data_IF_354189759661
#
_entry.id   IF_354189759661
#
_cell.length_a   1.000
_cell.length_b   1.000
_cell.length_c   1.000
_cell.angle_alpha   90.00
_cell.angle_beta   90.00
_cell.angle_gamma   90.00
#
_symmetry.space_group_name_H-M   'P 1'
#
loop_
_entity.id
_entity.type
_entity.pdbx_description
1 polymer ?
#
# COMPACT_ATOMS: atom_id res chain seq x y z
N UNK A 1 -12.02 -37.18 -27.96
CA UNK A 1 -12.90 -35.87 -28.12
C UNK A 1 -13.05 -35.17 -26.06
N UNK A 2 -11.86 -34.31 -26.29
CA UNK A 2 -11.48 -33.73 -24.61
C UNK A 2 -12.66 -32.70 -24.85
N UNK A 3 -13.98 -32.77 -23.89
CA UNK A 3 -15.01 -31.73 -24.16
C UNK A 3 -14.35 -30.62 -22.77
N UNK A 4 -13.66 -29.85 -23.43
CA UNK A 4 -13.03 -28.35 -22.53
C UNK A 4 -14.34 -27.86 -22.21
N UNK A 5 -14.61 -28.05 -20.68
CA UNK A 5 -15.65 -27.38 -20.00
C UNK A 5 -15.43 -26.12 -20.03
N UNK A 6 -16.16 -25.44 -21.07
CA UNK A 6 -16.00 -23.64 -21.17
C UNK A 6 -16.56 -23.10 -19.88
N UNK A 7 -16.17 -23.22 -18.72
CA UNK A 7 -17.08 -22.45 -17.40
C UNK A 7 -16.77 -21.16 -18.39
N UNK A 8 -18.67 -20.88 -18.52
CA UNK A 8 -18.84 -18.92 -19.04
C UNK A 8 -18.68 -18.70 -17.95
N UNK A 9 -18.17 -17.41 -18.11
CA UNK A 9 -17.81 -16.39 -17.00
C UNK A 9 -19.39 -15.55 -16.73
N UNK A 10 -19.80 -15.77 -15.55
CA UNK A 10 -20.71 -15.20 -15.21
C UNK A 10 -20.84 -13.82 -14.88
N UNK A 11 -20.65 -12.91 -15.75
CA UNK A 11 -20.49 -11.67 -15.86
C UNK A 11 -21.74 -10.95 -14.45
N UNK A 12 -22.69 -11.43 -14.58
CA UNK A 12 -23.82 -10.89 -13.81
C UNK A 12 -23.63 -11.04 -12.11
N UNK A 13 -22.90 -11.89 -12.12
CA UNK A 13 -22.55 -12.68 -10.42
C UNK A 13 -21.06 -11.83 -10.30
N UNK A 14 -20.65 -11.41 -10.92
CA UNK A 14 -18.95 -10.57 -10.97
C UNK A 14 -19.02 -9.01 -11.21
N UNK A 15 -20.15 -9.14 -11.57
CA UNK A 15 -21.14 -7.08 -11.52
C UNK A 15 -21.98 -6.81 -10.16
N UNK A 16 -22.63 -8.00 -9.79
CA UNK A 16 -23.73 -8.01 -7.98
C UNK A 16 -22.26 -8.17 -7.00
N UNK A 17 -21.26 -8.78 -7.14
CA UNK A 17 -20.02 -9.13 -6.10
C UNK A 17 -18.93 -7.40 -6.02
N UNK A 18 -18.84 -6.81 -7.53
CA UNK A 18 -18.57 -5.09 -7.13
C UNK A 18 -19.55 -4.30 -6.18
N UNK A 19 -20.75 -4.67 -6.94
CA UNK A 19 -22.16 -3.63 -6.35
C UNK A 19 -21.94 -3.95 -4.76
N UNK A 20 -21.85 -5.24 -4.09
CA UNK A 20 -22.10 -5.16 -2.97
C UNK A 20 -20.33 -4.80 -2.31
N UNK A 21 -19.14 -5.16 -2.97
CA UNK A 21 -17.88 -4.59 -2.27
C UNK A 21 -18.18 -3.24 -2.21
N UNK A 22 -19.03 -2.21 -3.17
CA UNK A 22 -18.64 -1.00 -2.93
C UNK A 22 -19.87 -0.51 -1.92
N UNK A 23 -20.83 -1.32 -2.01
CA UNK A 23 -21.92 -0.91 -0.51
C UNK A 23 -21.08 -1.45 0.70
N UNK A 24 -20.01 -2.04 0.55
CA UNK A 24 -19.73 -2.24 2.28
C UNK A 24 -18.23 -0.93 2.10
N UNK A 25 -17.94 -1.44 1.36
CA UNK A 25 -15.98 -0.27 1.15
C UNK A 25 -16.57 1.19 1.53
N UNK A 26 -18.05 1.46 0.87
CA UNK A 26 -18.74 2.79 0.95
C UNK A 26 -19.07 3.36 2.47
N UNK A 27 -19.43 2.55 3.33
CA UNK A 27 -19.92 2.43 4.62
C UNK A 27 -19.02 2.26 5.87
N UNK A 28 -18.09 1.91 5.13
CA UNK A 28 -16.69 1.58 5.79
C UNK A 28 -16.26 2.59 7.30
N UNK A 29 -15.40 3.18 7.78
CA UNK A 29 -14.94 3.77 8.62
C UNK A 29 -13.42 4.11 7.63
N UNK A 30 -13.26 3.35 7.20
CA UNK A 30 -11.74 3.56 6.00
C UNK A 30 -12.44 4.80 4.93
N UNK A 31 -13.35 4.29 4.52
CA UNK A 31 -13.49 5.27 3.42
C UNK A 31 -14.14 6.58 4.29
N UNK A 32 -15.25 6.72 5.11
CA UNK A 32 -14.96 8.18 5.78
C UNK A 32 -14.11 8.67 6.41
N UNK A 33 -13.04 8.27 6.63
CA UNK A 33 -11.31 8.39 7.08
C UNK A 33 -10.86 8.76 6.00
N UNK A 34 -11.13 8.62 4.85
CA UNK A 34 -10.46 9.17 3.32
C UNK A 34 -10.88 9.92 2.87
N UNK A 35 -12.29 9.94 3.01
CA UNK A 35 -13.01 11.48 2.43
C UNK A 35 -12.63 12.56 3.13
N UNK A 36 -12.70 12.47 4.71
CA UNK A 36 -11.91 13.30 5.29
C UNK A 36 -10.79 13.95 5.20
N UNK A 37 -9.74 13.09 5.37
CA UNK A 37 -8.46 13.51 4.63
C UNK A 37 -8.65 14.25 3.45
N UNK A 38 -8.95 13.97 2.42
CA UNK A 38 -8.91 14.07 0.99
C UNK A 38 -9.57 15.95 1.43
N UNK A 39 -10.65 15.75 1.73
CA UNK A 39 -11.07 16.83 2.25
C UNK A 39 -10.44 18.35 3.17
N UNK A 40 -9.91 17.51 3.50
CA UNK A 40 -8.60 18.54 4.45
C UNK A 40 -7.25 18.88 3.02
N UNK A 41 -7.17 17.98 2.18
CA UNK A 41 -6.05 18.35 0.90
C UNK A 41 -6.90 19.34 0.32
N UNK A 42 -8.19 19.18 -0.22
CA UNK A 42 -9.17 19.68 -0.67
C UNK A 42 -8.71 21.35 -0.25
N UNK A 43 -8.92 21.72 0.97
CA UNK A 43 -8.83 22.66 1.77
C UNK A 43 -7.74 23.19 1.51
N UNK A 44 -6.69 22.97 1.84
CA UNK A 44 -4.96 22.76 1.09
C UNK A 44 -4.81 23.40 -0.06
N UNK A 45 -5.42 23.04 -1.09
CA UNK A 45 -5.32 23.45 -2.34
C UNK A 45 -6.57 24.36 -2.52
N UNK A 46 -7.13 25.41 -1.81
CA UNK A 46 -8.24 26.44 -2.24
C UNK A 46 -9.45 25.77 -2.51
N UNK A 47 -10.07 24.58 -2.03
CA UNK A 47 -11.23 23.70 -2.39
C UNK A 47 -11.48 24.13 -3.93
N UNK A 48 -10.47 23.03 -4.69
CA UNK A 48 -11.08 23.57 -6.29
C UNK A 48 -11.77 21.55 -6.25
N UNK A 49 -12.77 21.93 -7.61
CA UNK A 49 -13.57 20.92 -7.88
C UNK A 49 -12.78 19.76 -8.49
N UNK A 50 -12.82 18.87 -8.43
CA UNK A 50 -12.07 17.53 -8.67
C UNK A 50 -13.03 17.10 -10.35
N UNK A 51 -12.24 17.57 -11.24
CA UNK A 51 -12.27 17.22 -12.60
C UNK A 51 -12.15 15.76 -13.09
N UNK A 52 -11.39 14.87 -12.60
CA UNK A 52 -10.73 13.87 -13.14
C UNK A 52 -10.50 13.14 -12.18
N UNK A 53 -10.39 11.86 -12.29
CA UNK A 53 -10.00 10.42 -11.84
C UNK A 53 -9.55 9.31 -12.59
N UNK A 54 -8.06 9.36 -12.14
CA UNK A 54 -7.50 7.82 -12.62
C UNK A 54 -7.13 7.26 -12.42
N UNK A 55 -6.99 5.94 -12.78
CA UNK A 55 -6.51 4.97 -11.80
C UNK A 55 -5.54 3.75 -12.70
N UNK A 56 -4.62 3.44 -11.98
CA UNK A 56 -3.64 2.77 -12.78
C UNK A 56 -3.44 1.56 -11.38
N UNK A 57 -3.28 0.34 -12.23
CA UNK A 57 -2.75 -0.94 -11.65
C UNK A 57 -3.67 -1.70 -10.69
N UNK A 58 -5.27 -1.66 -11.28
CA UNK A 58 -6.62 -2.22 -10.40
C UNK A 58 -6.21 -3.75 -10.58
N UNK A 59 -5.21 -4.69 -11.06
CA UNK A 59 -5.35 -5.89 -11.15
C UNK A 59 -6.26 -6.71 -12.14
N UNK A 60 -6.44 -8.03 -11.70
CA UNK A 60 -8.06 -8.47 -12.12
C UNK A 60 -9.16 -8.73 -11.49
N UNK A 61 -10.02 -6.97 -11.97
CA UNK A 61 -11.54 -6.96 -10.90
C UNK A 61 -12.14 -8.27 -11.30
N UNK A 62 -12.23 -9.04 -12.21
CA UNK A 62 -13.35 -9.92 -12.17
C UNK A 62 -12.92 -11.62 -11.14
N UNK A 63 -11.43 -11.42 -10.84
CA UNK A 63 -11.26 -13.19 -10.58
C UNK A 63 -10.51 -12.63 -9.02
N UNK A 64 -9.47 -11.32 -8.78
CA UNK A 64 -9.34 -10.86 -7.53
C UNK A 64 -9.88 -10.40 -6.40
N UNK A 65 -9.84 -10.79 -4.88
CA UNK A 65 -10.78 -10.31 -4.51
C UNK A 65 -10.54 -8.87 -4.20
N UNK A 66 -8.87 -8.37 -3.73
CA UNK A 66 -8.25 -7.67 -3.42
C UNK A 66 -8.42 -6.36 -4.68
N UNK A 67 -8.06 -6.64 -5.97
CA UNK A 67 -8.38 -5.82 -6.98
C UNK A 67 -10.28 -5.33 -7.19
N UNK A 68 -11.10 -6.39 -6.34
CA UNK A 68 -12.53 -5.84 -6.79
C UNK A 68 -12.73 -5.01 -5.32
N UNK A 69 -12.25 -4.98 -4.33
CA UNK A 69 -12.67 -3.89 -3.36
C UNK A 69 -11.79 -2.43 -3.53
N UNK A 70 -10.32 -2.43 -4.39
CA UNK A 70 -9.96 -1.02 -4.84
C UNK A 70 -10.65 -0.79 -5.64
N UNK A 71 -10.84 -1.46 -6.85
CA UNK A 71 -11.95 -1.11 -7.86
C UNK A 71 -13.66 -0.58 -7.17
N UNK A 72 -14.05 -0.85 -5.75
CA UNK A 72 -15.12 -1.00 -5.40
C UNK A 72 -14.91 0.68 -4.65
N UNK A 73 -13.86 0.65 -4.06
CA UNK A 73 -13.37 1.71 -2.96
C UNK A 73 -13.33 3.03 -4.40
N UNK A 74 -12.40 2.88 -5.55
CA UNK A 74 -12.58 3.61 -6.94
C UNK A 74 -13.97 4.45 -7.18
N UNK A 75 -14.87 3.56 -7.50
CA UNK A 75 -16.33 3.72 -7.62
C UNK A 75 -16.89 4.89 -6.56
N UNK A 76 -16.83 4.21 -5.22
CA UNK A 76 -17.15 5.24 -4.04
C UNK A 76 -16.42 6.95 -4.30
N UNK A 77 -15.13 6.69 -4.90
CA UNK A 77 -14.50 8.23 -4.89
C UNK A 77 -15.22 8.64 -6.15
N UNK A 78 -15.93 8.13 -7.61
CA UNK A 78 -16.30 8.58 -8.14
C UNK A 78 -17.73 9.26 -7.92
N UNK A 79 -18.35 8.53 -7.45
CA UNK A 79 -19.96 8.71 -6.80
C UNK A 79 -19.48 10.03 -5.37
N UNK A 80 -18.59 10.15 -4.88
CA UNK A 80 -18.38 11.34 -3.76
C UNK A 80 -18.29 12.50 -4.32
N UNK A 81 -17.42 12.61 -5.38
CA UNK A 81 -16.92 13.74 -6.42
C UNK A 81 -17.75 13.93 -7.49
N UNK A 82 -19.03 13.23 -7.72
CA UNK A 82 -20.17 13.13 -8.73
C UNK A 82 -18.98 13.53 -10.07
N UNK A 83 -17.93 12.41 -10.66
CA UNK A 83 -17.34 12.49 -11.54
C UNK A 83 -17.95 11.60 -12.83
N UNK A 84 -18.13 12.27 -13.78
CA UNK A 84 -19.30 11.43 -14.86
C UNK A 84 -17.97 10.55 -15.67
N UNK A 85 -16.67 9.89 -15.92
CA UNK A 85 -16.38 9.19 -16.24
C UNK A 85 -15.17 9.09 -15.49
N UNK A 86 -14.45 7.78 -15.27
CA UNK A 86 -12.92 7.97 -14.66
C UNK A 86 -12.33 6.96 -15.64
N UNK A 87 -10.54 7.30 -15.53
CA UNK A 87 -9.88 6.86 -16.87
C UNK A 87 -9.46 5.16 -15.93
N UNK A 88 -8.80 4.67 -16.39
CA UNK A 88 -8.03 3.33 -15.89
C UNK A 88 -7.75 2.85 -16.85
N UNK A 89 -6.28 1.99 -16.52
CA UNK A 89 -5.25 1.17 -17.10
C UNK A 89 -4.93 0.10 -15.98
N UNK A 90 -4.58 -0.74 -16.66
CA UNK A 90 -3.52 -1.93 -16.01
C UNK A 90 -3.26 -2.90 -17.17
N UNK A 91 -1.89 -2.96 -17.32
CA UNK A 91 -1.59 -4.24 -18.33
C UNK A 91 -2.18 -5.93 -18.38
N UNK A 92 -2.74 -5.68 -17.08
CA UNK A 92 -3.22 -7.37 -16.56
C UNK A 92 -4.81 -7.52 -17.34
N UNK A 93 -5.44 -6.48 -17.76
CA UNK A 93 -6.88 -6.42 -18.12
C UNK A 93 -6.96 -7.43 -19.11
N UNK A 94 -8.01 -8.05 -18.56
CA UNK A 94 -8.41 -9.16 -19.64
C UNK A 94 -9.98 -8.44 -20.56
N UNK A 95 -10.57 -9.42 -21.55
CA UNK A 95 -11.33 -8.96 -22.17
C UNK A 95 -12.78 -8.99 -20.97
N UNK A 96 -12.67 -9.67 -20.31
CA UNK A 96 -13.19 -9.95 -19.19
C UNK A 96 -13.65 -8.05 -18.00
N UNK A 97 -12.52 -8.29 -17.66
CA UNK A 97 -12.10 -6.98 -16.61
C UNK A 97 -12.37 -5.96 -17.54
N UNK A 98 -12.52 -5.80 -18.97
CA UNK A 98 -12.50 -5.15 -19.76
C UNK A 98 -14.37 -4.81 -19.90
N UNK A 99 -14.59 -6.17 -20.53
CA UNK A 99 -16.36 -5.63 -19.93
C UNK A 99 -17.07 -5.29 -19.34
N UNK A 100 -16.46 -5.55 -17.65
CA UNK A 100 -17.02 -5.47 -16.74
C UNK A 100 -16.82 -3.56 -16.27
N UNK A 101 -15.34 -2.75 -16.68
CA UNK A 101 -14.83 -2.54 -16.21
C UNK A 101 -16.62 -1.07 -17.46
N UNK A 102 -16.51 -1.55 -18.73
CA UNK A 102 -17.45 -0.42 -19.56
C UNK A 102 -19.18 -0.60 -18.54
N UNK A 103 -19.13 -1.40 -17.65
CA UNK A 103 -20.63 -1.97 -17.78
C UNK A 103 -20.48 -0.88 -16.13
N UNK A 104 -19.74 0.03 -15.92
CA UNK A 104 -19.45 1.11 -14.54
C UNK A 104 -18.69 2.49 -15.41
N UNK A 105 -18.87 2.33 -16.42
CA UNK A 105 -18.65 3.70 -17.40
C UNK A 105 -17.26 4.16 -17.13
N UNK A 106 -16.43 3.47 -17.18
CA UNK A 106 -14.81 3.29 -16.87
C UNK A 106 -14.60 3.19 -18.49
N UNK A 107 -13.50 4.80 -18.44
CA UNK A 107 -12.92 4.70 -19.52
C UNK A 107 -11.41 4.01 -19.98
N UNK A 108 -11.09 2.79 -20.64
CA UNK A 108 -10.15 2.25 -20.77
C UNK A 108 -8.97 2.67 -21.49
N UNK A 109 -8.02 3.12 -20.89
CA UNK A 109 -6.89 4.01 -21.54
C UNK A 109 -6.57 2.54 -22.71
N UNK A 110 -5.86 3.18 -23.96
CA UNK A 110 -5.53 1.97 -24.90
C UNK A 110 -4.12 2.19 -24.49
N UNK A 111 -3.14 3.80 -24.30
CA UNK A 111 -1.91 2.89 -24.42
C UNK A 111 -1.13 2.96 -22.89
N UNK A 112 -0.26 2.02 -22.69
CA UNK A 112 0.73 2.58 -22.06
C UNK A 112 1.25 3.44 -21.45
N UNK A 113 0.90 4.22 -20.28
CA UNK A 113 1.54 5.98 -20.12
C UNK A 113 2.76 5.60 -19.07
N UNK A 114 2.94 4.41 -18.49
CA UNK A 114 4.06 4.14 -17.48
C UNK A 114 3.97 4.61 -16.43
N UNK A 115 2.80 5.48 -16.19
CA UNK A 115 2.21 6.64 -15.04
C UNK A 115 2.64 8.21 -15.35
N UNK A 116 3.19 8.37 -16.47
CA UNK A 116 3.33 9.44 -17.42
C UNK A 116 2.60 9.86 -17.82
N UNK A 117 1.59 10.86 -17.43
CA UNK A 117 0.26 10.98 -17.31
C UNK A 117 0.82 12.54 -17.19
N UNK A 118 0.39 13.51 -18.06
CA UNK A 118 0.08 14.94 -17.73
C UNK A 118 -0.81 15.72 -17.52
N UNK A 119 -1.25 16.27 -16.36
CA UNK A 119 -2.76 16.87 -16.08
C UNK A 119 -2.65 17.65 -16.95
N UNK A 120 -4.28 17.93 -17.65
CA UNK A 120 -4.35 19.08 -18.30
C UNK A 120 -4.56 20.79 -17.70
N UNK A 121 -4.17 21.73 -17.95
CA UNK A 121 -3.99 22.77 -17.41
C UNK A 121 -5.34 23.28 -16.39
N UNK A 122 -4.97 23.18 -15.06
CA UNK A 122 -6.16 24.01 -14.32
C UNK A 122 -7.22 22.97 -13.80
N UNK A 123 -7.03 21.28 -14.10
CA UNK A 123 -7.96 20.37 -14.02
C UNK A 123 -7.30 19.63 -12.81
N UNK A 124 -7.71 19.78 -11.61
CA UNK A 124 -7.62 18.81 -10.14
C UNK A 124 -8.18 17.47 -10.86
N UNK A 125 -6.94 16.58 -10.74
CA UNK A 125 -6.64 15.46 -10.87
C UNK A 125 -6.80 14.52 -9.83
N UNK A 126 -7.16 13.40 -9.50
CA UNK A 126 -7.22 12.88 -8.47
C UNK A 126 -7.03 11.14 -9.32
N UNK A 127 -5.34 10.71 -8.98
CA UNK A 127 -4.40 9.34 -9.27
C UNK A 127 -4.85 8.34 -7.80
N UNK A 128 -5.77 7.45 -8.46
CA UNK A 128 -5.20 6.23 -7.45
C UNK A 128 -4.49 5.04 -8.20
N UNK A 129 -3.40 5.00 -7.28
CA UNK A 129 -2.79 4.13 -7.70
C UNK A 129 -1.93 3.12 -6.43
N UNK A 130 -3.35 2.26 -6.26
CA UNK A 130 -2.95 0.96 -5.51
C UNK A 130 -1.87 0.19 -5.72
N UNK A 131 -1.33 0.06 -4.27
CA UNK A 131 -0.25 -1.02 -5.19
C UNK A 131 1.17 -0.89 -6.38
N UNK A 132 0.90 0.06 -6.59
CA UNK A 132 1.23 0.63 -7.43
C UNK A 132 3.23 0.59 -7.54
N UNK A 133 4.08 -0.06 -8.23
CA UNK A 133 4.95 0.39 -8.33
C UNK A 133 5.83 1.96 -7.74
N UNK A 134 6.72 2.05 -7.29
CA UNK A 134 7.13 3.52 -7.08
C UNK A 134 7.41 4.00 -8.21
N UNK A 135 7.79 3.25 -9.43
CA UNK A 135 8.35 4.09 -10.56
C UNK A 135 7.07 4.26 -11.38
N UNK A 136 5.99 4.20 -11.08
CA UNK A 136 4.59 5.29 -11.46
C UNK A 136 4.61 6.18 -10.97
N UNK A 137 4.48 6.70 -9.53
CA UNK A 137 4.21 7.92 -8.99
C UNK A 137 5.75 8.30 -9.36
N UNK A 138 6.76 8.05 -9.68
CA UNK A 138 8.15 8.92 -10.02
C UNK A 138 7.93 9.57 -11.16
N UNK A 139 7.63 8.45 -12.25
CA UNK A 139 7.45 9.33 -13.32
C UNK A 139 5.98 10.18 -13.72
N UNK A 140 4.91 9.63 -12.63
CA UNK A 140 3.53 10.70 -12.54
C UNK A 140 4.11 12.29 -12.23
N UNK A 141 4.74 12.29 -11.14
CA UNK A 141 5.96 13.51 -10.86
C UNK A 141 6.82 14.28 -12.22
N UNK A 142 7.52 13.49 -12.71
CA UNK A 142 8.13 13.25 -13.50
C UNK A 142 7.46 14.50 -14.31
N UNK A 143 6.01 13.58 -14.97
CA UNK A 143 5.30 14.34 -16.23
C UNK A 143 4.87 15.53 -15.87
N UNK A 144 4.44 16.19 -14.63
CA UNK A 144 4.05 16.95 -14.34
C UNK A 144 5.33 18.06 -13.50
N UNK A 145 6.43 17.81 -13.57
CA UNK A 145 7.16 18.22 -12.51
C UNK A 145 7.51 20.08 -12.76
N UNK A 146 7.31 20.65 -11.48
CA UNK A 146 6.68 21.71 -11.74
C UNK A 146 5.81 22.41 -10.57
N UNK A 147 4.49 23.78 -10.81
CA UNK A 147 4.28 24.15 -10.04
C UNK A 147 2.22 23.65 -10.41
N UNK A 148 2.57 22.56 -11.72
CA UNK A 148 1.30 21.99 -12.09
C UNK A 148 1.32 20.88 -11.08
N UNK A 149 2.33 20.29 -10.21
CA UNK A 149 1.56 19.56 -9.56
C UNK A 149 0.61 19.91 -8.71
N UNK A 150 0.47 21.07 -8.37
CA UNK A 150 -1.39 21.57 -7.16
C UNK A 150 -2.06 20.94 -7.64
N UNK A 151 -2.35 20.49 -9.43
CA UNK A 151 -3.63 20.29 -9.66
C UNK A 151 -3.23 18.64 -9.48
N UNK A 152 -2.58 18.05 -9.23
CA UNK A 152 -2.46 16.47 -8.61
C UNK A 152 -2.45 16.38 -7.65
N UNK A 153 -3.53 15.25 -7.48
CA UNK A 153 -4.22 14.51 -5.86
C UNK A 153 -3.43 13.06 -6.31
N UNK A 154 -2.69 12.43 -5.36
CA UNK A 154 -1.91 11.21 -5.33
C UNK A 154 -2.59 10.22 -4.13
N UNK A 155 -3.94 9.29 -4.31
CA UNK A 155 -3.74 8.19 -3.39
C UNK A 155 -3.12 7.11 -3.60
N UNK A 156 -1.82 6.89 -3.06
CA UNK A 156 -0.71 5.92 -3.92
C UNK A 156 -0.16 5.57 -2.21
N UNK A 157 0.98 4.62 -2.35
CA UNK A 157 2.35 4.61 -1.61
C UNK A 157 2.55 5.44 -1.07
N UNK A 158 2.73 5.21 0.61
CA UNK A 158 3.47 6.54 1.44
C UNK A 158 4.94 6.83 0.95
N UNK A 159 4.93 8.25 0.33
CA UNK A 159 6.35 8.43 -0.34
C UNK A 159 7.71 8.70 1.17
N UNK A 160 7.04 8.47 2.52
CA UNK A 160 7.85 8.54 3.12
C UNK A 160 8.18 7.27 3.41
N UNK A 161 7.24 5.85 4.01
CA UNK A 161 7.77 4.45 3.69
C UNK A 161 8.12 4.30 2.50
N UNK A 162 8.64 4.60 1.19
CA UNK A 162 9.05 4.36 0.21
C UNK A 162 10.63 4.78 0.36
N UNK A 163 10.90 6.07 1.16
CA UNK A 163 12.26 6.85 1.38
C UNK A 163 12.55 5.96 2.57
N UNK A 164 12.21 5.40 3.95
CA UNK A 164 12.68 4.83 4.64
C UNK A 164 13.13 3.88 4.68
N UNK A 165 12.46 3.04 3.53
CA UNK A 165 12.82 1.20 3.14
C UNK A 165 13.80 1.57 2.19
N UNK A 166 14.06 2.54 1.62
CA UNK A 166 15.12 2.12 0.42
C UNK A 166 16.54 3.08 0.44
N UNK A 167 17.00 2.36 0.37
CA UNK A 167 19.27 3.36 0.41
C UNK A 167 18.86 4.34 -0.83
N UNK A 168 19.24 5.63 -0.36
CA UNK A 168 19.21 6.84 -0.92
C UNK A 168 20.07 6.71 -1.87
N UNK A 169 21.47 6.11 -2.61
CA UNK A 169 21.16 5.28 -3.63
C UNK A 169 20.55 4.98 -4.86
N UNK A 170 19.86 4.15 -4.54
CA UNK A 170 18.44 3.65 -5.25
C UNK A 170 17.96 4.57 -5.46
N UNK A 171 17.37 5.41 -4.61
CA UNK A 171 16.04 6.56 -4.80
C UNK A 171 16.39 7.25 -5.66
N UNK A 172 17.74 8.16 -5.76
CA UNK A 172 18.25 9.00 -6.70
C UNK A 172 18.43 8.43 -8.23
N UNK A 173 18.21 7.09 -8.19
CA UNK A 173 18.29 6.29 -9.87
C UNK A 173 17.33 6.25 -10.31
N UNK A 174 15.96 5.88 -9.36
CA UNK A 174 14.76 5.01 -9.86
C UNK A 174 13.92 5.55 -9.37
N UNK A 175 13.66 6.86 -8.24
CA UNK A 175 12.91 7.83 -7.16
C UNK A 175 13.16 8.73 -7.23
N UNK A 176 13.90 9.20 -7.98
CA UNK A 176 14.60 11.22 -7.75
C UNK A 176 13.76 12.09 -7.40
N UNK A 177 12.67 11.97 -8.45
CA UNK A 177 11.37 13.11 -7.75
C UNK A 177 10.29 12.50 -7.03
N UNK A 178 10.64 11.21 -6.32
CA UNK A 178 9.82 11.34 -4.82
C UNK A 178 10.72 11.65 -3.88
N UNK A 179 12.20 11.44 -4.15
CA UNK A 179 13.07 11.66 -3.00
C UNK A 179 13.17 13.98 -2.98
N UNK A 180 13.01 14.08 -4.01
CA UNK A 180 13.18 15.84 -4.02
C UNK A 180 12.09 16.51 -3.57
N UNK A 181 10.55 15.95 -4.09
CA UNK A 181 9.48 16.87 -3.60
C UNK A 181 8.54 16.67 -1.86
N UNK A 182 9.35 15.39 -1.94
CA UNK A 182 8.72 15.13 -0.18
C UNK A 182 8.84 16.03 0.92
N UNK A 183 9.74 16.56 0.70
CA UNK A 183 9.61 18.32 1.69
C UNK A 183 8.83 18.89 1.57
N UNK A 184 8.23 18.97 0.22
CA UNK A 184 7.17 19.87 -0.11
C UNK A 184 5.72 19.46 -0.23
N UNK A 185 5.79 18.55 -0.17
CA UNK A 185 4.35 17.74 0.03
C UNK A 185 3.35 17.48 1.15
N UNK A 186 2.83 17.58 1.06
CA UNK A 186 1.43 17.28 2.50
C UNK A 186 1.10 15.84 2.32
N UNK A 187 1.87 14.21 3.14
CA UNK A 187 1.09 13.58 3.30
C UNK A 187 0.65 13.25 4.62
N UNK A 188 -0.32 12.88 4.04
CA UNK A 188 -1.81 12.83 4.96
C UNK A 188 -1.97 10.64 4.59
N UNK A 189 -1.32 10.37 5.95
CA UNK A 189 -1.93 8.73 6.08
C UNK A 189 -3.28 8.18 6.18
N UNK A 190 -3.17 7.34 5.30
CA UNK A 190 -4.60 6.47 5.32
C UNK A 190 -4.47 5.31 6.76
N UNK A 191 -5.51 6.09 7.58
CA UNK A 191 -6.09 4.51 8.79
C UNK A 191 -6.21 3.73 8.28
N UNK A 192 -5.94 2.29 7.91
CA UNK A 192 -6.41 1.33 7.29
C UNK A 192 -7.15 0.18 8.46
N UNK A 193 -8.25 0.84 9.07
CA UNK A 193 -9.48 -0.39 9.50
C UNK A 193 -10.04 -0.97 8.75
N UNK A 194 -9.61 -1.24 7.93
CA UNK A 194 -10.73 -2.39 7.06
C UNK A 194 -10.08 -3.51 7.32
N UNK A 195 -11.46 -4.77 7.12
CA UNK A 195 -11.11 -5.90 7.49
C UNK A 195 -10.26 -7.06 6.88
N UNK A 196 -9.63 -6.15 5.46
CA UNK A 196 -9.26 -6.52 4.57
C UNK A 196 -8.06 -5.69 4.39
N UNK A 197 -6.75 -6.29 5.17
CA UNK A 197 -5.70 -5.13 5.73
C UNK A 197 -4.99 -4.71 5.14
N UNK A 198 -4.59 -5.93 3.83
CA UNK A 198 -4.01 -5.76 2.94
C UNK A 198 -4.29 -5.04 1.14
N UNK A 199 -5.52 -4.61 1.98
CA UNK A 199 -5.73 -4.16 0.88
C UNK A 199 -5.37 -2.43 0.21
N UNK A 200 -5.16 -1.92 1.40
CA UNK A 200 -4.87 -0.60 1.65
C UNK A 200 -4.11 -0.55 2.53
N UNK A 201 -3.05 -1.16 2.75
CA UNK A 201 -1.74 -0.80 3.55
C UNK A 201 -1.01 -0.16 2.85
N UNK A 202 -0.26 0.33 3.71
CA UNK A 202 0.73 1.81 2.66
C UNK A 202 0.11 2.82 2.41
N UNK A 203 -0.83 2.80 2.38
CA UNK A 203 -1.37 4.21 1.48
C UNK A 203 -1.63 5.08 1.74
N UNK A 204 -1.84 6.45 1.04
CA UNK A 204 -0.81 7.89 1.36
C UNK A 204 -1.66 8.61 0.56
N UNK A 205 -2.55 9.93 0.98
CA UNK A 205 -2.89 10.83 0.32
C UNK A 205 -2.00 12.23 0.42
N UNK A 206 -1.71 12.45 -0.92
CA UNK A 206 -0.29 13.36 -1.47
C UNK A 206 -1.06 14.62 -1.89
N UNK A 207 -0.58 15.59 -1.33
CA UNK A 207 -1.04 16.85 -1.80
C UNK A 207 -0.01 17.43 -2.15
N UNK A 208 0.19 18.45 -2.88
CA UNK A 208 0.92 19.32 -3.14
C UNK A 208 0.38 20.73 -3.31
N UNK A 209 0.72 21.57 -2.18
CA UNK A 209 0.08 23.36 -2.01
C UNK A 209 0.78 23.90 -2.61
N UNK A 210 0.31 24.96 -3.46
CA UNK A 210 0.65 25.89 -4.05
C UNK A 210 1.26 27.04 -3.36
N UNK A 211 1.07 27.23 -2.04
CA UNK A 211 1.90 27.83 -1.15
C UNK A 211 3.42 27.44 -0.90
N UNK A 212 3.92 26.37 -0.92
CA UNK A 212 4.77 25.51 -0.77
C UNK A 212 5.90 25.63 -2.07
N UNK A 213 4.98 25.28 -3.45
CA UNK A 213 5.52 24.75 -4.67
C UNK A 213 5.77 25.90 -5.51
N UNK A 214 5.28 27.35 -5.01
CA UNK A 214 5.85 28.97 -5.62
C UNK A 214 6.93 29.28 -5.19
N UNK A 215 7.51 28.73 -3.94
CA UNK A 215 8.81 29.04 -3.34
C UNK A 215 10.10 28.33 -3.71
N UNK A 216 9.85 27.41 -4.81
CA UNK A 216 10.70 27.02 -5.30
C UNK A 216 11.69 27.29 -6.15
N UNK A 217 13.07 27.35 -6.18
CA UNK A 217 13.91 27.61 -7.20
C UNK A 217 13.45 27.54 -8.75
N UNK A 218 14.48 28.02 -9.78
CA UNK A 218 13.90 27.90 -10.88
C UNK A 218 15.18 26.45 -11.04
N UNK A 219 16.30 26.43 -10.67
CA UNK A 219 17.40 25.35 -10.04
C UNK A 219 16.40 23.92 -9.67
N UNK A 220 15.23 23.90 -9.14
CA UNK A 220 14.79 22.95 -8.45
C UNK A 220 13.82 22.57 -9.66
N UNK A 221 13.49 23.19 -10.46
CA UNK A 221 12.25 22.57 -11.46
C UNK A 221 13.21 22.62 -12.70
N UNK A 222 14.33 23.01 -12.57
CA UNK A 222 15.58 22.41 -13.84
C UNK A 222 15.41 20.59 -13.95
N UNK A 223 14.97 19.89 -13.02
CA UNK A 223 15.68 18.72 -12.98
C UNK A 223 14.49 18.13 -14.13
N UNK A 224 14.70 17.89 -15.22
CA UNK A 224 14.13 17.71 -16.47
C UNK A 224 14.57 15.94 -17.20
N UNK A 225 15.00 15.12 -16.32
CA UNK A 225 15.61 14.14 -16.81
C UNK A 225 14.48 13.24 -16.82
N UNK A 226 13.90 12.24 -18.15
CA UNK A 226 13.11 11.43 -17.93
C UNK A 226 13.45 10.33 -17.52
N UNK A 227 12.58 9.70 -16.40
CA UNK A 227 13.35 7.99 -15.63
C UNK A 227 13.11 7.17 -16.69
N UNK A 228 14.31 6.57 -16.24
CA UNK A 228 14.47 5.64 -17.25
C UNK A 228 15.05 4.42 -16.36
N UNK A 229 14.07 3.32 -16.51
CA UNK A 229 14.50 1.82 -15.50
C UNK A 229 14.99 0.97 -15.93
N UNK A 230 16.29 -0.07 -15.39
CA UNK A 230 16.57 -1.37 -15.71
C UNK A 230 15.43 -2.11 -15.31
N UNK A 231 15.56 -3.32 -16.42
CA UNK A 231 14.51 -4.59 -15.85
C UNK A 231 14.78 -4.95 -14.48
N UNK A 232 15.80 -4.82 -13.79
CA UNK A 232 16.01 -5.08 -13.01
C UNK A 232 15.18 -4.24 -11.69
N UNK A 233 15.25 -2.96 -11.79
CA UNK A 233 14.20 -1.94 -11.69
C UNK A 233 12.69 -2.10 -11.13
N UNK A 234 12.34 -2.85 -12.87
CA UNK A 234 11.30 -3.19 -13.24
C UNK A 234 10.64 -4.32 -12.18
N UNK A 235 11.72 -5.33 -12.46
CA UNK A 235 11.22 -6.50 -11.52
C UNK A 235 11.47 -6.51 -10.31
N UNK A 236 12.08 -5.48 -9.42
CA UNK A 236 12.15 -4.94 -8.45
C UNK A 236 10.48 -4.66 -8.12
N UNK A 237 10.28 -3.62 -8.80
CA UNK A 237 8.90 -2.64 -8.84
C UNK A 237 7.72 -4.05 -9.07
N UNK A 238 7.57 -5.09 -9.89
CA UNK A 238 6.80 -5.69 -10.32
C UNK A 238 6.81 -6.82 -9.27
N UNK A 239 7.96 -7.36 -8.38
CA UNK A 239 8.12 -7.91 -7.73
C UNK A 239 7.68 -7.46 -5.73
N UNK A 240 7.30 -5.94 -5.86
CA UNK A 240 6.62 -5.10 -4.82
C UNK A 240 4.93 -5.66 -5.09
N UNK A 241 4.30 -6.31 -5.96
CA UNK A 241 3.30 -6.68 -6.46
C UNK A 241 3.22 -7.65 -5.29
N UNK A 242 3.22 -7.80 -4.26
CA UNK A 242 3.60 -9.05 -3.28
C UNK A 242 5.27 -9.35 -2.70
N UNK A 243 5.96 -8.46 -1.87
CA UNK A 243 6.92 -8.96 -2.00
C UNK A 243 7.51 -10.48 -1.38
N UNK A 244 7.22 -11.51 -2.13
CA UNK A 244 8.20 -13.03 -1.63
C UNK A 244 9.22 -12.86 -0.85
N UNK A 245 10.01 -11.85 -1.14
CA UNK A 245 11.07 -11.98 -0.06
C UNK A 245 11.12 -10.91 0.91
N UNK A 246 10.56 -9.79 1.14
CA UNK A 246 10.47 -9.14 2.19
C UNK A 246 9.61 -9.77 3.24
N UNK A 247 8.53 -10.37 3.37
CA UNK A 247 7.39 -11.32 4.00
C UNK A 247 8.46 -12.12 4.70
N UNK A 248 9.51 -13.07 3.99
CA UNK A 248 10.38 -13.82 4.47
C UNK A 248 11.01 -13.81 5.16
N UNK A 249 11.68 -12.46 4.30
CA UNK A 249 13.21 -11.73 5.27
C UNK A 249 12.51 -11.05 6.80
N UNK A 250 11.24 -10.65 6.88
CA UNK A 250 10.97 -10.22 8.17
C UNK A 250 10.18 -11.50 9.15
N UNK A 251 10.15 -12.24 8.51
CA UNK A 251 9.83 -13.64 9.67
C UNK A 251 10.73 -14.07 9.82
N UNK A 252 12.30 -14.41 8.63
CA UNK A 252 13.45 -15.04 9.02
C UNK A 252 14.32 -13.99 10.40
N UNK A 253 13.63 -12.50 10.45
CA UNK A 253 14.39 -11.41 11.18
C UNK A 253 13.15 -11.60 12.48
N UNK A 254 11.85 -12.20 12.64
CA UNK A 254 11.35 -12.11 14.21
C UNK A 254 11.94 -13.43 14.28
N UNK A 255 12.17 -14.35 13.59
CA UNK A 255 12.55 -15.66 14.26
C UNK A 255 14.24 -16.03 14.77
N UNK A 256 14.59 -14.92 13.96
CA UNK A 256 16.28 -14.88 15.01
C UNK A 256 16.29 -13.53 16.03
N UNK A 257 15.35 -13.28 16.40
CA UNK A 257 14.38 -12.56 17.87
C UNK A 257 14.36 -13.72 18.88
N UNK A 258 13.61 -14.27 18.22
CA UNK A 258 12.46 -15.13 19.19
C UNK A 258 12.89 -16.75 19.49
N UNK A 259 14.17 -17.45 18.85
CA UNK A 259 14.83 -17.87 18.89
C UNK A 259 16.31 -18.19 19.44
N UNK A 260 17.06 -19.28 20.23
CA UNK A 260 18.55 -19.06 20.57
C UNK A 260 19.65 -18.86 19.35
N UNK A 261 20.32 -18.27 19.59
CA UNK A 261 21.41 -18.39 18.27
C UNK A 261 21.32 -20.16 18.03
N UNK A 262 21.78 -20.00 16.53
CA UNK A 262 22.05 -21.54 16.31
C UNK A 262 20.91 -22.10 15.82
N UNK A 263 19.86 -22.06 16.46
CA UNK A 263 18.70 -22.65 16.27
C UNK A 263 17.88 -23.17 14.52
N UNK A 264 18.22 -21.27 13.99
CA UNK A 264 17.14 -20.80 12.95
C UNK A 264 16.86 -22.36 11.66
N UNK A 265 18.38 -22.78 11.53
CA UNK A 265 18.13 -23.67 10.09
C UNK A 265 17.16 -24.82 10.66
N UNK A 266 16.86 -25.27 11.99
CA UNK A 266 16.48 -26.29 12.53
C UNK A 266 14.94 -26.38 12.76
N UNK A 267 14.26 -25.20 12.82
CA UNK A 267 13.25 -24.93 12.42
C UNK A 267 11.99 -25.49 11.84
N UNK A 268 11.48 -26.08 11.74
CA UNK A 268 10.48 -26.52 11.31
C UNK A 268 9.47 -26.32 10.49
N UNK A 269 9.15 -24.54 11.21
CA UNK A 269 7.93 -23.75 10.65
C UNK A 269 8.85 -23.33 9.86
N UNK A 270 10.34 -22.64 9.64
CA UNK A 270 11.04 -21.77 8.60
C UNK A 270 11.21 -22.76 7.36
N UNK A 271 11.68 -24.58 7.58
CA UNK A 271 11.37 -25.27 6.87
C UNK A 271 10.18 -25.63 5.72
N UNK A 272 9.12 -25.47 6.43
CA UNK A 272 7.96 -25.39 5.73
C UNK A 272 7.70 -24.38 4.70
N UNK A 273 8.12 -23.24 5.50
CA UNK A 273 7.59 -22.10 4.76
C UNK A 273 8.70 -21.75 3.89
N UNK A 274 10.07 -21.69 3.81
CA UNK A 274 10.77 -21.94 2.41
C UNK A 274 10.30 -22.79 1.47
N UNK A 275 9.44 -24.17 1.86
CA UNK A 275 9.19 -25.44 1.30
C UNK A 275 7.79 -24.62 0.14
N UNK A 276 6.94 -24.50 0.90
CA UNK A 276 6.36 -23.30 0.30
C UNK A 276 6.31 -22.32 -0.72
N UNK A 277 7.08 -21.10 -0.50
CA UNK A 277 7.81 -20.22 -1.28
C UNK A 277 8.76 -20.79 -2.19
N UNK A 278 9.25 -22.00 -2.34
CA UNK A 278 9.51 -22.62 -3.36
C UNK A 278 9.08 -22.88 -4.16
N UNK A 279 7.70 -24.22 -4.16
CA UNK A 279 6.95 -24.40 -4.58
C UNK A 279 6.09 -23.82 -5.60
N UNK A 280 5.96 -21.92 -5.01
CA UNK A 280 4.76 -21.69 -5.33
C UNK A 280 5.74 -20.41 -6.66
N UNK A 281 6.99 -20.60 -7.08
CA UNK A 281 8.05 -19.48 -7.19
C UNK A 281 7.45 -18.92 -8.66
N UNK A 282 6.78 -20.11 -9.44
CA UNK A 282 6.88 -19.87 -11.20
C UNK A 282 5.79 -20.63 -12.02
N UNK A 283 4.39 -20.61 -11.44
CA UNK A 283 3.67 -21.21 -12.56
C UNK A 283 2.18 -20.54 -12.69
N UNK A 284 1.39 -21.43 -13.54
CA UNK A 284 0.38 -20.58 -14.18
C UNK A 284 -0.70 -20.38 -13.78
N UNK A 285 -1.92 -19.51 -14.36
CA UNK A 285 -3.40 -18.98 -13.87
C UNK A 285 -3.64 -19.73 -12.50
N UNK A 286 -4.29 -20.98 -12.61
CA UNK A 286 -5.11 -21.89 -11.84
C UNK A 286 -4.46 -22.26 -10.50
N UNK A 287 -2.83 -21.32 -10.59
CA UNK A 287 -2.19 -21.85 -9.04
C UNK A 287 -2.29 -20.14 -8.50
N UNK A 288 -2.23 -19.18 -9.09
CA UNK A 288 -2.49 -17.92 -8.71
C UNK A 288 -2.90 -17.68 -7.36
N UNK A 289 -3.97 -18.72 -7.38
CA UNK A 289 -5.41 -18.70 -5.84
C UNK A 289 -4.38 -19.07 -4.71
N UNK A 290 -3.65 -20.45 -5.28
CA UNK A 290 -3.12 -21.17 -4.04
C UNK A 290 -1.46 -20.17 -3.60
N UNK A 291 -1.32 -19.53 -4.67
CA UNK A 291 -0.19 -18.51 -4.64
C UNK A 291 -0.58 -17.79 -3.39
N UNK A 292 -1.95 -17.18 -3.71
CA UNK A 292 -2.23 -15.76 -2.60
C UNK A 292 -2.93 -16.29 -1.36
N UNK A 293 -3.00 -17.82 -1.81
CA UNK A 293 -3.18 -18.00 -0.03
C UNK A 293 -1.89 -18.49 0.85
N UNK A 294 -0.93 -19.10 0.23
CA UNK A 294 0.62 -19.08 1.21
C UNK A 294 1.17 -17.80 1.43
N UNK A 295 0.84 -16.20 0.61
CA UNK A 295 0.99 -15.44 0.89
C UNK A 295 0.22 -14.76 2.26
N UNK A 296 -0.71 -15.06 2.44
CA UNK A 296 -1.92 -14.58 3.24
C UNK A 296 -1.72 -15.19 4.58
N UNK A 297 -1.39 -16.49 4.36
CA UNK A 297 -0.45 -17.29 5.67
C UNK A 297 0.29 -17.30 6.20
N UNK A 298 1.82 -16.26 5.09
CA UNK A 298 3.16 -15.85 5.59
C UNK A 298 2.55 -14.91 6.76
N UNK A 299 1.92 -13.72 5.71
CA UNK A 299 1.51 -12.45 6.25
C UNK A 299 0.85 -12.50 8.07
N UNK A 300 0.00 -13.56 7.92
CA UNK A 300 -0.25 -13.78 9.15
C UNK A 300 0.17 -14.55 9.95
N UNK A 301 1.22 -15.54 9.57
CA UNK A 301 2.14 -15.88 10.32
C UNK A 301 3.56 -14.57 10.97
N UNK A 302 3.81 -13.99 10.22
CA UNK A 302 4.42 -12.46 10.49
C UNK A 302 3.80 -11.56 11.50
N UNK A 303 2.75 -11.36 11.65
CA UNK A 303 1.95 -10.88 12.33
C UNK A 303 1.76 -11.67 13.80
N UNK A 304 1.09 -12.62 13.83
CA UNK A 304 1.50 -13.38 14.73
C UNK A 304 3.19 -13.19 15.93
N UNK A 305 4.15 -13.75 14.70
CA UNK A 305 5.49 -13.35 15.42
C UNK A 305 5.62 -12.20 16.39
N UNK A 306 5.57 -11.26 15.72
CA UNK A 306 5.23 -9.55 15.86
C UNK A 306 4.87 -9.46 17.30
N UNK A 307 3.59 -10.17 16.89
CA UNK A 307 2.55 -9.59 18.29
C UNK A 307 3.39 -10.54 19.72
N UNK A 308 3.99 -11.56 19.18
CA UNK A 308 4.28 -12.64 20.17
C UNK A 308 5.88 -11.82 20.55
N UNK A 309 6.62 -11.29 20.07
CA UNK A 309 7.58 -10.53 20.06
C UNK A 309 7.19 -8.88 21.08
N UNK A 310 6.18 -8.30 20.77
CA UNK A 310 5.58 -7.13 21.60
C UNK A 310 5.07 -7.44 22.92
N UNK A 311 4.39 -8.94 22.98
CA UNK A 311 3.73 -9.27 24.08
C UNK A 311 4.68 -9.63 24.95
N UNK A 312 5.84 -10.30 24.79
CA UNK A 312 7.25 -10.73 25.47
C UNK A 312 7.46 -9.20 26.37
N UNK A 313 7.68 -8.07 25.35
CA UNK A 313 8.38 -7.04 25.81
C UNK A 313 7.18 -6.33 26.86
N UNK A 314 6.03 -6.24 26.59
CA UNK A 314 5.04 -5.55 27.43
C UNK A 314 4.79 -6.15 28.57
N UNK A 315 4.91 -7.56 28.63
CA UNK A 315 5.21 -8.36 30.12
C UNK A 315 6.25 -8.66 30.55
N UNK A 316 8.00 -7.81 29.87
CA UNK A 316 8.78 -7.99 31.05
C UNK A 316 8.41 -6.57 31.18
N UNK A 317 8.21 -5.34 30.84
CA UNK A 317 7.93 -4.32 31.33
C UNK A 317 6.98 -3.91 32.40
N UNK A 318 5.51 -4.67 32.19
CA UNK A 318 4.29 -4.71 33.09
C UNK A 318 4.33 -5.73 33.61
N UNK A 319 4.52 -7.08 33.73
CA UNK A 319 4.31 -7.84 34.51
C UNK A 319 4.69 -7.44 35.88
N UNK A 320 3.54 -7.77 36.79
CA UNK A 320 3.52 -7.89 38.40
C UNK A 320 4.78 -8.06 38.66
N UNK A 321 5.73 -7.78 39.41
CA UNK A 321 6.39 -8.76 40.42
C UNK A 321 5.65 -9.05 41.75
N UNK A 322 4.77 -9.69 41.71
CA UNK A 322 4.35 -9.98 42.93
C UNK A 322 3.95 -8.93 43.83
N UNK A 323 3.55 -8.76 45.12
CA UNK A 323 3.27 -7.91 46.62
C UNK A 323 4.95 -7.94 46.64
N UNK A 324 5.04 -6.36 46.64
CA UNK A 324 6.55 -6.17 47.38
C UNK A 324 6.85 -7.13 48.81
N UNK A 325 7.90 -7.15 49.03
CA UNK A 325 8.36 -7.89 50.42
C UNK A 325 8.25 -6.70 51.24
N UNK A 326 8.07 -6.95 52.81
CA UNK A 326 7.98 -5.65 53.36
C UNK A 326 9.71 -5.05 53.82
N UNK A 327 10.64 -5.40 53.56
CA UNK A 327 12.05 -5.37 53.44
C UNK A 327 12.64 -4.64 52.20
N UNK A 328 11.64 -4.74 51.22
CA UNK A 328 11.85 -3.46 50.23
C UNK A 328 11.07 -2.50 50.55
N UNK A 329 9.65 -2.67 50.83
CA UNK A 329 9.06 -1.83 50.68
C UNK A 329 9.47 -0.65 51.94
N UNK A 330 10.38 -1.08 53.13
CA UNK A 330 10.67 -0.68 54.54
C UNK A 330 11.99 0.68 53.45
N UNK A 331 12.64 -0.31 52.88
CA UNK A 331 13.75 0.11 52.31
C UNK A 331 13.49 2.29 51.79
N UNK A 332 12.20 1.46 51.01
CA UNK A 332 11.61 2.61 49.82
C UNK A 332 11.20 3.82 50.69
N UNK A 333 10.86 3.95 51.29
CA UNK A 333 10.18 4.45 52.38
C UNK A 333 11.57 5.51 53.83
N UNK A 334 12.84 4.88 53.48
CA UNK A 334 13.86 4.63 53.96
C UNK A 334 13.43 4.08 56.02
N UNK A 335 13.10 3.55 55.97
CA UNK A 335 13.08 2.62 57.46
C UNK A 335 13.77 1.51 57.33
N UNK A 336 14.59 1.13 58.45
CA UNK A 336 15.12 -0.21 58.88
C UNK A 336 14.09 -1.08 59.06
N UNK A 337 14.50 -2.03 59.13
CA UNK A 337 13.33 -3.26 59.91
C UNK A 337 13.84 -3.63 61.58
N UNK A 338 13.29 -3.94 62.34
CA UNK A 338 13.81 -4.11 63.47
C UNK A 338 15.18 -5.06 63.97
N UNK A 339 15.44 -6.24 63.49
CA UNK A 339 16.46 -6.71 63.44
C UNK A 339 17.85 -6.52 62.33
N UNK A 340 17.83 -5.13 61.72
CA UNK A 340 18.95 -4.59 60.36
C UNK A 340 19.80 -4.02 61.72
N UNK A 341 21.16 -4.37 61.71
CA UNK A 341 22.47 -3.70 62.76
C UNK A 341 21.79 -2.02 62.25
N UNK A 342 22.27 -1.10 63.18
CA UNK A 342 22.31 0.14 63.88
C UNK A 342 22.98 0.67 63.18
#
# INVERSE_FOLDING_TARGET
TDSTVNTEFDKESVLRRIREAKLEIGSSDLFTSVVASLREGLVILENPTVKEIICFGLGRIGECMISRYQFAFLLCLKDHYNVGRIKVYDPVFTETDRSILESFQCDILKENFEGKYRVPDKTTTIFYMPHCPKQLSNNLLWANWGVNLNYCILIANSFNTIVDNTIRRILNKNASYILNIIPHVVELAVINTFKFYEIFNDTAIHIFPWNKLKLLSDDFWSLNSEPNYSDEDIRDGRARMVSKVNTLRQIISELRCALPENSLKNNLALQYILSQYRKYKTTSEQLCKAREEVEFVANTYLCYLKSSRLHQEIHAEFHGKGERSVRETANLVGFKLPHDPK
#
